data_IF_763004931360
#
_entry.id   IF_763004931360
#
_cell.length_a   1.000
_cell.length_b   1.000
_cell.length_c   1.000
_cell.angle_alpha   90.00
_cell.angle_beta   90.00
_cell.angle_gamma   90.00
#
_symmetry.space_group_name_H-M   'P 1'
#
loop_
_entity.id
_entity.type
_entity.pdbx_description
1 polymer ?
#
# COMPACT_ATOMS: atom_id res chain seq x y z
N UNK A 1 8.90 10.70 13.68
CA UNK A 1 7.91 11.21 12.94
C UNK A 1 6.97 11.04 13.56
N UNK A 2 5.59 11.47 13.91
CA UNK A 2 4.40 10.29 14.34
C UNK A 2 3.71 10.07 13.20
N UNK A 3 3.50 9.28 12.98
CA UNK A 3 2.16 8.56 11.82
C UNK A 3 1.09 8.06 12.17
N UNK A 4 -0.16 8.51 11.28
CA UNK A 4 -1.67 7.96 11.19
C UNK A 4 -2.04 6.51 10.41
N UNK A 5 -2.35 5.71 11.03
CA UNK A 5 -2.47 4.19 10.15
C UNK A 5 -3.89 4.44 9.59
N UNK A 6 -4.17 4.73 8.68
CA UNK A 6 -6.16 4.25 7.81
C UNK A 6 -6.32 3.12 8.40
N UNK A 7 -5.39 2.11 8.44
CA UNK A 7 -6.22 0.59 8.48
C UNK A 7 -7.54 0.58 9.28
N UNK A 8 -7.50 1.38 10.60
CA UNK A 8 -8.80 1.16 11.51
C UNK A 8 -10.23 2.22 11.12
N UNK A 9 -9.77 2.18 9.66
CA UNK A 9 -11.42 2.53 9.07
C UNK A 9 -11.70 1.93 8.12
N UNK A 10 -13.08 1.59 8.10
CA UNK A 10 -13.57 0.43 7.69
C UNK A 10 -14.35 0.93 6.14
N UNK A 11 -13.37 1.77 5.15
CA UNK A 11 -13.11 2.72 4.18
C UNK A 11 -13.22 1.49 2.67
N UNK A 12 -14.46 1.36 2.10
CA UNK A 12 -13.90 0.82 0.91
C UNK A 12 -14.03 1.51 -0.85
N UNK A 13 -14.73 2.90 -0.06
CA UNK A 13 -14.89 3.71 -1.54
C UNK A 13 -14.10 4.91 -1.80
N UNK A 14 -13.32 5.50 -2.78
CA UNK A 14 -12.54 7.01 -2.75
C UNK A 14 -13.66 7.62 -1.43
N UNK A 15 -14.68 7.38 -1.77
CA UNK A 15 -15.76 8.66 -0.98
C UNK A 15 -15.33 8.36 0.53
N UNK A 16 -15.18 7.02 0.87
CA UNK A 16 -15.40 7.02 2.11
C UNK A 16 -13.92 7.21 2.86
N UNK A 17 -13.02 6.86 2.21
CA UNK A 17 -11.54 6.85 2.40
C UNK A 17 -10.89 8.45 2.77
N UNK A 18 -12.09 9.08 1.73
CA UNK A 18 -12.00 11.11 1.77
C UNK A 18 -11.95 11.45 3.07
N UNK A 19 -13.75 10.69 3.97
CA UNK A 19 -14.27 11.35 4.40
C UNK A 19 -13.30 10.94 5.77
N UNK A 20 -12.82 9.59 5.83
CA UNK A 20 -12.30 9.32 7.10
C UNK A 20 -11.11 10.52 7.12
N UNK A 21 -9.81 10.32 5.94
CA UNK A 21 -8.73 11.51 6.01
C UNK A 21 -9.46 12.80 6.67
N UNK A 22 -10.19 13.38 5.70
CA UNK A 22 -10.77 15.05 5.63
C UNK A 22 -11.37 15.35 7.20
N UNK A 23 -12.37 14.33 7.82
CA UNK A 23 -12.45 14.45 9.27
C UNK A 23 -11.15 14.21 10.13
N UNK A 24 -10.04 12.79 10.42
CA UNK A 24 -9.61 12.56 11.35
C UNK A 24 -8.21 13.38 10.89
N UNK A 25 -7.40 13.78 10.39
CA UNK A 25 -6.29 15.01 10.19
C UNK A 25 -6.20 16.02 10.99
N UNK A 26 -7.01 16.55 10.00
CA UNK A 26 -7.55 18.02 11.36
C UNK A 26 -7.94 17.93 12.30
N UNK A 27 -8.70 17.11 13.23
CA UNK A 27 -8.86 16.49 14.53
C UNK A 27 -7.29 16.47 14.83
N UNK A 28 -6.50 14.99 14.37
CA UNK A 28 -5.21 14.78 15.24
C UNK A 28 -4.23 16.41 14.83
N UNK A 29 -4.45 17.03 14.28
CA UNK A 29 -3.25 18.29 14.39
C UNK A 29 -4.33 19.14 15.51
N UNK A 30 -5.09 19.67 15.47
CA UNK A 30 -5.91 20.06 16.83
C UNK A 30 -5.79 19.62 17.86
N UNK A 31 -5.71 18.59 18.52
CA UNK A 31 -5.60 17.73 19.58
C UNK A 31 -4.25 18.17 19.89
N UNK A 32 -2.87 17.53 18.78
CA UNK A 32 -1.33 17.87 18.84
C UNK A 32 -1.38 19.15 19.35
N UNK A 33 -1.63 19.97 18.76
CA UNK A 33 -1.52 21.48 19.73
C UNK A 33 -2.35 21.79 20.77
N UNK A 34 -3.29 21.63 21.04
CA UNK A 34 -3.81 21.58 22.17
C UNK A 34 -3.43 20.99 23.59
N UNK A 35 -2.56 19.79 23.24
CA UNK A 35 -1.57 18.78 24.15
C UNK A 35 -0.33 19.73 24.14
N UNK A 36 0.10 21.36 23.49
CA UNK A 36 1.08 21.81 23.77
C UNK A 36 2.36 20.10 23.14
N UNK A 37 1.90 19.35 22.27
CA UNK A 37 3.02 18.59 21.69
C UNK A 37 4.49 19.13 21.02
N UNK A 38 5.68 18.41 21.40
CA UNK A 38 6.69 18.95 20.40
C UNK A 38 6.20 18.57 19.26
N UNK A 39 5.60 17.83 18.62
CA UNK A 39 5.50 16.88 17.19
C UNK A 39 4.34 17.88 16.33
N UNK A 40 3.53 18.99 17.12
CA UNK A 40 2.42 20.19 16.61
C UNK A 40 2.90 20.44 15.25
N UNK A 41 4.40 21.02 15.38
CA UNK A 41 5.02 21.53 14.09
C UNK A 41 5.81 20.43 13.07
N UNK A 42 5.61 19.31 13.46
CA UNK A 42 6.67 18.44 12.32
C UNK A 42 5.35 17.74 11.35
N UNK A 43 5.83 17.53 10.09
CA UNK A 43 5.07 16.85 9.24
C UNK A 43 4.31 15.23 9.88
N UNK A 44 2.76 15.69 9.73
CA UNK A 44 2.13 14.13 10.29
C UNK A 44 2.40 12.85 8.70
N UNK A 45 3.44 12.04 9.20
CA UNK A 45 2.93 10.70 8.44
C UNK A 45 1.95 10.22 8.03
N UNK A 46 1.35 9.83 6.56
CA UNK A 46 -0.15 9.25 6.99
C UNK A 46 0.85 7.73 6.25
N UNK A 47 0.13 6.43 7.01
CA UNK A 47 0.29 5.27 6.01
C UNK A 47 -1.56 4.76 5.93
N UNK A 48 -1.31 5.12 4.50
CA UNK A 48 -2.69 5.10 3.93
C UNK A 48 -2.52 4.06 3.29
N UNK A 49 -3.98 3.46 3.17
CA UNK A 49 -4.90 2.14 2.85
C UNK A 49 -6.13 2.76 2.24
N UNK A 50 -5.62 2.37 0.94
CA UNK A 50 -6.72 1.84 -0.12
C UNK A 50 -7.20 0.79 -0.37
N UNK A 51 -8.43 0.65 -0.67
CA UNK A 51 -8.70 -0.57 -1.69
C UNK A 51 -8.86 -0.46 -2.51
N UNK A 52 -9.26 -1.88 -3.57
CA UNK A 52 -8.97 -1.59 -4.71
C UNK A 52 -10.22 -0.97 -5.56
N UNK A 53 -11.13 -1.00 -5.20
CA UNK A 53 -12.14 -0.41 -5.57
C UNK A 53 -11.81 1.74 -5.62
N UNK A 54 -11.39 1.54 -4.10
CA UNK A 54 -11.13 3.17 -3.65
C UNK A 54 -9.59 3.88 -4.65
N UNK A 55 -9.08 2.59 -5.23
CA UNK A 55 -7.68 3.10 -5.45
C UNK A 55 -8.36 3.42 -7.01
N UNK A 56 -9.30 2.59 -7.82
CA UNK A 56 -9.83 2.98 -9.48
C UNK A 56 -10.39 3.94 -9.28
N UNK A 57 -11.32 4.02 -7.95
CA UNK A 57 -12.13 5.38 -8.05
C UNK A 57 -11.41 6.62 -8.38
N UNK A 58 -10.63 6.57 -7.41
CA UNK A 58 -9.52 8.34 -7.28
C UNK A 58 -8.59 8.23 -8.50
N UNK A 59 -8.35 7.29 -9.30
CA UNK A 59 -7.57 7.32 -10.56
C UNK A 59 -8.30 7.85 -11.93
N UNK A 60 -9.64 7.38 -11.46
CA UNK A 60 -10.81 7.66 -12.34
C UNK A 60 -11.45 8.93 -12.18
N UNK A 61 -10.96 9.65 -11.56
CA UNK A 61 -12.56 10.89 -11.03
C UNK A 61 -11.53 11.65 -11.42
N UNK A 62 -11.99 12.56 -12.15
CA UNK A 62 -11.11 13.81 -12.98
C UNK A 62 -10.35 14.54 -11.36
N UNK A 63 -9.20 15.21 -11.72
CA UNK A 63 -8.66 15.85 -10.64
C UNK A 63 -8.89 15.94 -9.08
N UNK A 64 -8.87 14.38 -9.04
CA UNK A 64 -9.22 14.14 -7.66
C UNK A 64 -7.94 13.27 -7.03
N UNK A 65 -6.84 12.84 -7.41
CA UNK A 65 -5.48 12.62 -6.95
C UNK A 65 -4.67 13.85 -6.91
N UNK A 66 -4.87 14.97 -7.82
CA UNK A 66 -4.44 16.35 -7.68
C UNK A 66 -4.98 17.10 -6.64
N UNK A 67 -6.45 16.94 -6.29
CA UNK A 67 -6.90 17.34 -5.15
C UNK A 67 -6.87 16.89 -3.87
N UNK A 68 -6.11 15.60 -4.07
CA UNK A 68 -5.69 15.02 -2.28
C UNK A 68 -4.11 15.51 -2.39
N UNK A 69 -3.43 15.38 -3.07
CA UNK A 69 -2.26 15.87 -3.04
C UNK A 69 -2.10 17.36 -2.24
N UNK A 70 -3.01 18.29 -2.87
CA UNK A 70 -3.31 19.63 -2.27
C UNK A 70 -3.49 20.11 -0.92
N UNK A 71 -4.21 19.16 -0.69
CA UNK A 71 -5.16 19.08 0.27
C UNK A 71 -3.98 18.32 1.65
N UNK A 72 -3.20 17.49 1.53
CA UNK A 72 -2.24 16.46 2.06
C UNK A 72 -1.03 18.26 2.38
N UNK A 73 -1.11 18.38 1.28
CA UNK A 73 0.21 19.76 1.69
C UNK A 73 0.02 20.58 2.47
N UNK A 74 -1.58 20.90 2.52
CA UNK A 74 -2.31 21.84 3.71
C UNK A 74 -2.58 21.48 4.71
N UNK A 75 -3.06 20.36 4.97
CA UNK A 75 -2.49 19.44 5.77
C UNK A 75 -1.42 19.64 6.93
N UNK A 76 0.07 19.58 6.07
CA UNK A 76 1.39 19.50 6.60
C UNK A 76 1.29 17.98 6.72
N UNK A 77 0.63 17.11 5.91
CA UNK A 77 0.70 15.66 5.81
C UNK A 77 1.56 14.97 5.07
N UNK A 78 2.13 13.83 5.14
CA UNK A 78 3.34 13.00 3.97
C UNK A 78 2.93 11.40 3.98
N UNK A 79 2.89 11.23 2.48
CA UNK A 79 2.26 9.79 2.34
C UNK A 79 4.01 9.22 1.88
N UNK A 80 4.51 8.18 2.59
CA UNK A 80 5.26 7.70 2.51
C UNK A 80 5.28 6.23 2.01
N UNK A 81 3.83 5.48 2.34
CA UNK A 81 3.62 4.47 2.69
C UNK A 81 2.34 4.25 2.07
N UNK A 82 1.55 3.10 1.35
CA UNK A 82 0.68 2.53 0.85
C UNK A 82 0.42 1.01 2.22
N UNK A 83 -0.40 0.68 2.18
CA UNK A 83 -1.10 -0.86 2.67
C UNK A 83 -1.96 -1.14 1.71
N UNK A 84 -1.10 -2.11 0.67
CA UNK A 84 -1.59 -2.87 -0.53
C UNK A 84 -2.05 -4.47 0.46
N UNK A 85 -2.04 -4.53 0.92
CA UNK A 85 -2.58 -5.77 2.21
C UNK A 85 -3.94 -6.22 1.24
N UNK A 86 -4.79 -5.63 1.92
CA UNK A 86 -6.15 -6.21 2.07
C UNK A 86 -6.57 -5.43 0.61
N UNK A 87 -7.02 -6.55 0.16
CA UNK A 87 -7.93 -5.47 -1.60
C UNK A 87 -8.97 -5.33 -1.47
N UNK A 88 -9.99 -5.57 -0.77
CA UNK A 88 -11.07 -5.39 -0.14
C UNK A 88 -11.50 -5.25 1.29
N UNK A 89 -12.92 -5.18 1.85
CA UNK A 89 -13.05 -5.64 3.31
C UNK A 89 -13.03 -6.19 3.52
N UNK A 90 -12.31 -6.02 5.10
CA UNK A 90 -11.75 -6.89 6.22
C UNK A 90 -12.30 -6.52 7.51
N UNK A 91 -13.19 -5.58 7.32
CA UNK A 91 -13.48 -5.15 8.77
C UNK A 91 -15.36 -5.64 9.03
N UNK A 92 -15.56 -6.23 10.34
CA UNK A 92 -16.78 -6.79 10.71
C UNK A 92 -16.98 -8.25 10.03
N UNK A 93 -16.31 -8.96 9.14
CA UNK A 93 -16.31 -10.04 8.83
C UNK A 93 -15.52 -11.29 9.42
N UNK A 94 -15.82 -12.29 9.37
CA UNK A 94 -14.61 -13.55 9.40
C UNK A 94 -13.88 -13.81 8.50
N UNK A 95 -13.02 -13.37 8.22
CA UNK A 95 -12.39 -12.65 6.73
C UNK A 95 -10.68 -13.39 6.90
N UNK A 96 -11.09 -14.49 8.10
CA UNK A 96 -9.37 -15.09 8.29
C UNK A 96 -8.52 -15.67 6.87
N UNK A 97 -9.06 -16.02 5.85
CA UNK A 97 -8.57 -16.63 4.60
C UNK A 97 -8.59 -15.23 3.61
N UNK A 98 -10.00 -14.85 3.15
CA UNK A 98 -10.37 -14.43 2.33
C UNK A 98 -9.66 -13.16 2.16
N UNK A 99 -8.60 -12.42 3.40
CA UNK A 99 -8.00 -11.35 3.04
C UNK A 99 -6.90 -11.57 2.29
N UNK A 100 -6.50 -12.85 1.93
CA UNK A 100 -5.12 -12.98 1.23
C UNK A 100 -5.72 -12.90 -0.28
N UNK A 101 -7.12 -12.84 -0.65
CA UNK A 101 -7.47 -12.61 -2.03
C UNK A 101 -7.80 -11.60 -2.69
N UNK A 102 -7.69 -11.01 -3.90
CA UNK A 102 -7.11 -12.58 -4.72
C UNK A 102 -5.53 -12.20 -4.50
N UNK A 103 -4.85 -13.34 -4.97
CA UNK A 103 -3.87 -13.27 -3.89
C UNK A 103 -2.18 -12.78 -5.55
N UNK A 104 -1.34 -13.29 -5.15
CA UNK A 104 -0.41 -12.92 -6.39
C UNK A 104 -0.17 -14.28 -7.70
N UNK A 105 -0.99 -15.11 -7.48
CA UNK A 105 -1.23 -16.05 -8.50
C UNK A 105 -2.23 -14.97 -9.80
N UNK A 106 -2.86 -13.84 -9.50
CA UNK A 106 -3.93 -13.34 -10.38
C UNK A 106 -3.56 -11.75 -10.61
N UNK A 107 -4.46 -11.50 -11.77
CA UNK A 107 -3.93 -10.70 -12.35
C UNK A 107 -4.39 -9.11 -11.49
N UNK A 108 -5.74 -9.65 -10.79
CA UNK A 108 -6.13 -8.31 -9.77
C UNK A 108 -5.38 -7.80 -9.06
N UNK A 109 -4.48 -8.79 -8.44
CA UNK A 109 -3.55 -8.21 -7.57
C UNK A 109 -2.44 -7.43 -8.06
N UNK A 110 -1.93 -7.99 -9.44
CA UNK A 110 -1.24 -7.00 -10.12
C UNK A 110 -1.23 -5.69 -10.60
N UNK A 111 -2.46 -5.63 -11.05
CA UNK A 111 -3.33 -4.27 -11.24
C UNK A 111 -3.37 -3.29 -10.48
N UNK A 112 -4.18 -4.17 -8.90
CA UNK A 112 -4.44 -3.18 -7.65
C UNK A 112 -3.03 -2.36 -7.38
N UNK A 113 -2.34 -3.15 -7.07
CA UNK A 113 -0.87 -2.89 -6.77
C UNK A 113 -0.55 -1.91 -7.97
N UNK A 114 -0.05 -1.98 -8.85
CA UNK A 114 0.46 -1.02 -10.15
C UNK A 114 -0.41 0.12 -9.77
N UNK A 115 -1.96 0.11 -9.35
CA UNK A 115 -2.53 1.37 -9.36
C UNK A 115 -1.84 2.70 -8.06
N UNK A 116 -1.71 1.12 -6.77
CA UNK A 116 -1.51 2.27 -5.54
C UNK A 116 0.26 2.71 -6.17
N UNK A 117 0.83 1.67 -6.78
CA UNK A 117 2.40 2.97 -6.86
C UNK A 117 2.09 3.85 -7.95
N UNK A 118 1.16 4.23 -8.68
CA UNK A 118 0.87 5.30 -9.66
C UNK A 118 0.12 6.34 -8.61
N UNK A 119 -0.36 5.97 -7.87
CA UNK A 119 -1.56 7.14 -6.96
C UNK A 119 0.08 7.43 -5.85
N UNK A 120 1.13 6.87 -5.15
CA UNK A 120 1.56 6.92 -4.76
C UNK A 120 2.77 7.67 -5.48
N UNK A 121 3.24 7.74 -6.88
CA UNK A 121 3.58 8.59 -7.34
C UNK A 121 3.58 10.29 -7.57
N UNK A 122 2.33 10.11 -7.58
CA UNK A 122 1.87 11.64 -7.36
C UNK A 122 1.52 12.42 -6.33
N UNK A 123 0.97 11.50 -5.72
CA UNK A 123 1.18 12.18 -3.69
C UNK A 123 2.05 12.11 -2.42
N UNK A 124 2.80 11.20 -3.38
CA UNK A 124 3.93 10.40 -1.98
C UNK A 124 4.98 12.26 -1.92
N UNK A 125 5.34 11.98 -0.70
CA UNK A 125 5.71 13.07 0.14
C UNK A 125 7.27 13.12 -0.79
N UNK A 126 7.61 14.45 -2.01
CA UNK A 126 8.54 14.54 -2.19
C UNK A 126 10.32 14.91 -1.80
N UNK A 127 10.32 14.67 -0.66
CA UNK A 127 11.37 14.45 0.00
C UNK A 127 12.09 13.17 0.36
N UNK A 128 11.06 12.35 0.23
CA UNK A 128 11.28 10.76 0.08
C UNK A 128 12.33 10.53 -0.62
N UNK A 129 13.40 10.13 -0.49
CA UNK A 129 14.11 8.78 -1.38
C UNK A 129 13.47 7.43 -1.66
N UNK A 130 12.26 7.03 -1.39
CA UNK A 130 12.04 5.85 -1.25
C UNK A 130 10.38 6.23 -1.10
N UNK A 131 9.44 5.12 -1.83
CA UNK A 131 8.39 5.25 -1.52
C UNK A 131 7.92 3.73 -1.26
N UNK A 132 6.87 3.17 -1.05
CA UNK A 132 6.90 1.75 -0.63
C UNK A 132 5.01 1.60 -0.95
N UNK A 133 5.04 0.13 -1.20
CA UNK A 133 3.62 -0.01 -1.15
C UNK A 133 4.18 -1.86 -0.34
N UNK A 134 2.97 -2.32 0.68
CA UNK A 134 3.01 -3.39 1.08
C UNK A 134 2.38 -4.34 0.91
N UNK A 135 2.23 -5.39 0.44
CA UNK A 135 0.97 -6.49 -0.03
C UNK A 135 1.60 -7.88 0.94
N UNK A 136 0.34 -8.90 0.56
CA UNK A 136 0.19 -10.08 1.28
C UNK A 136 1.67 -11.12 0.97
N UNK A 137 1.98 -11.95 1.88
CA UNK A 137 3.38 -13.28 1.06
C UNK A 137 2.90 -13.64 0.16
N UNK A 138 2.87 -13.25 -0.82
CA UNK A 138 2.68 -14.00 -2.25
C UNK A 138 1.01 -14.68 -2.24
N UNK A 139 0.58 -15.33 -1.10
CA UNK A 139 -0.68 -16.20 -1.34
C UNK A 139 -0.63 -16.83 0.17
N UNK A 140 -2.03 -17.80 0.43
CA UNK A 140 -1.80 -18.29 1.86
C UNK A 140 -1.70 -19.70 1.41
N UNK A 141 -1.34 -20.22 2.71
CA UNK A 141 -0.71 -21.68 2.77
C UNK A 141 -1.71 -22.61 2.00
N UNK A 142 -2.89 -22.46 2.69
CA UNK A 142 -4.13 -23.25 2.07
C UNK A 142 -4.41 -23.34 0.26
N UNK A 143 -3.93 -22.67 -0.09
CA UNK A 143 -4.06 -21.90 -1.52
C UNK A 143 -3.67 -23.01 -2.45
N UNK A 144 -2.42 -23.59 -2.53
CA UNK A 144 -1.68 -24.16 -3.28
C UNK A 144 -1.11 -23.58 -4.16
N UNK A 145 -1.07 -22.19 -4.03
CA UNK A 145 -0.52 -21.43 -4.84
C UNK A 145 0.17 -21.48 -5.71
N UNK A 146 0.75 -21.82 -7.51
CA UNK A 146 1.45 -21.66 -8.44
C UNK A 146 2.28 -21.07 -8.05
N UNK A 147 3.54 -21.14 -7.51
CA UNK A 147 4.85 -20.44 -7.27
C UNK A 147 5.66 -19.50 -9.15
N UNK A 148 5.53 -20.23 -9.53
CA UNK A 148 5.83 -19.80 -11.31
C UNK A 148 4.98 -18.72 -11.60
N UNK A 149 3.78 -18.81 -11.67
CA UNK A 149 2.72 -17.37 -11.78
C UNK A 149 3.41 -16.43 -10.34
N UNK A 150 3.23 -16.53 -9.23
CA UNK A 150 3.61 -15.78 -8.25
C UNK A 150 4.90 -14.93 -8.67
N UNK A 151 5.95 -15.51 -9.17
CA UNK A 151 7.53 -15.32 -9.36
C UNK A 151 7.42 -14.34 -10.71
N UNK A 152 6.68 -14.86 -12.04
CA UNK A 152 6.31 -13.96 -13.26
C UNK A 152 5.85 -12.67 -13.34
N UNK A 153 4.54 -12.56 -12.07
CA UNK A 153 3.85 -11.66 -11.70
C UNK A 153 5.09 -10.36 -10.78
N UNK A 154 6.04 -11.25 -9.92
CA UNK A 154 6.53 -10.48 -9.10
C UNK A 154 7.70 -9.74 -10.21
N UNK A 155 7.88 -10.66 -11.11
CA UNK A 155 8.90 -9.85 -12.05
C UNK A 155 8.78 -8.91 -12.90
N UNK A 156 6.96 -9.32 -13.30
CA UNK A 156 6.76 -8.17 -14.02
C UNK A 156 6.53 -7.09 -13.73
N UNK A 157 6.15 -6.79 -11.96
CA UNK A 157 5.88 -5.99 -10.68
C UNK A 157 7.59 -5.30 -11.09
N UNK A 158 8.73 -5.62 -10.94
CA UNK A 158 9.89 -5.26 -10.78
C UNK A 158 10.00 -4.49 -11.92
N UNK A 159 9.89 -5.06 -13.14
CA UNK A 159 9.90 -4.35 -14.39
C UNK A 159 9.03 -3.18 -14.35
N UNK A 160 7.83 -2.80 -14.04
CA UNK A 160 6.96 -1.90 -13.76
C UNK A 160 7.54 -0.94 -12.41
N UNK A 161 8.11 -1.20 -11.02
CA UNK A 161 8.84 0.12 -10.33
C UNK A 161 10.25 0.45 -11.28
N UNK A 162 10.99 -0.09 -11.59
CA UNK A 162 11.81 0.35 -12.45
C UNK A 162 11.57 1.23 -13.67
N UNK A 163 10.38 0.97 -14.14
CA UNK A 163 9.99 2.52 -14.86
C UNK A 163 10.07 3.50 -14.38
N UNK A 164 8.71 3.29 -13.16
CA UNK A 164 8.02 4.00 -12.09
C UNK A 164 8.99 5.04 -11.37
N UNK A 165 10.40 4.21 -10.99
CA UNK A 165 11.38 4.42 -10.56
C UNK A 165 12.02 5.55 -11.28
N UNK A 166 12.19 5.59 -12.59
CA UNK A 166 13.08 6.31 -13.19
C UNK A 166 12.42 7.15 -13.47
N UNK A 167 10.87 7.55 -14.34
CA UNK A 167 9.79 8.80 -14.71
C UNK A 167 10.16 9.55 -13.22
N UNK A 168 10.27 9.17 -11.79
CA UNK A 168 10.09 9.51 -10.35
C UNK A 168 11.08 10.35 -10.05
N UNK A 169 12.30 9.80 -10.29
CA UNK A 169 13.56 9.98 -9.90
C UNK A 169 13.53 9.67 -8.07
N UNK A 170 12.68 8.25 -7.68
CA UNK A 170 13.00 8.10 -6.37
C UNK A 170 12.50 6.12 -6.57
N UNK A 171 13.42 5.59 -5.48
CA UNK A 171 13.06 4.61 -5.67
C UNK A 171 11.77 3.72 -5.18
N UNK A 172 10.72 2.75 -6.23
CA UNK A 172 9.73 1.98 -5.59
C UNK A 172 10.15 0.93 -5.46
N UNK A 173 9.25 0.33 -3.88
CA UNK A 173 9.71 -0.46 -3.16
C UNK A 173 8.78 -1.57 -2.85
N UNK A 174 8.51 -2.92 -3.26
CA UNK A 174 7.14 -3.48 -2.66
C UNK A 174 8.12 -4.00 -1.68
N UNK A 175 6.61 -4.05 -0.69
CA UNK A 175 7.16 -4.76 0.60
C UNK A 175 6.25 -5.99 1.06
N UNK A 176 6.66 -7.33 1.18
CA UNK A 176 5.90 -8.82 0.97
C UNK A 176 5.64 -8.75 2.74
N UNK A 177 4.46 -9.08 3.51
CA UNK A 177 4.76 -8.69 4.44
C UNK A 177 4.38 -10.39 5.24
N UNK A 178 5.13 -11.04 6.44
CA UNK A 178 5.16 -12.50 6.60
C UNK A 178 3.89 -12.54 7.28
N UNK A 179 2.79 -13.24 7.00
CA UNK A 179 1.88 -13.56 7.59
C UNK A 179 1.44 -15.04 8.25
N UNK A 180 0.80 -15.23 9.57
CA UNK A 180 0.53 -16.34 9.88
C UNK A 180 -0.35 -16.92 8.79
N UNK A 181 -0.31 -18.57 8.60
CA UNK A 181 -0.86 -18.82 6.83
C UNK A 181 -0.71 -18.25 5.99
N UNK A 182 0.38 -17.17 5.74
CA UNK A 182 0.83 -16.47 4.50
C UNK A 182 1.94 -18.06 3.67
N UNK A 183 2.01 -17.80 2.68
CA UNK A 183 2.65 -18.84 1.70
C UNK A 183 4.18 -18.73 2.51
N UNK A 184 4.79 -17.89 3.14
CA UNK A 184 5.75 -17.87 3.59
C UNK A 184 5.31 -17.11 5.47
N UNK A 185 5.96 -17.16 6.19
CA UNK A 185 5.39 -16.78 7.68
C UNK A 185 6.47 -16.46 8.92
N UNK A 186 7.85 -16.71 8.15
CA UNK A 186 9.22 -16.74 9.11
C UNK A 186 10.16 -16.17 8.32
N UNK A 187 11.11 -16.22 8.57
CA UNK A 187 12.48 -15.83 7.96
C UNK A 187 13.01 -17.17 7.26
N UNK A 188 13.09 -18.10 7.39
CA UNK A 188 13.37 -18.96 6.05
C UNK A 188 12.46 -19.45 5.39
N UNK A 189 11.38 -19.23 5.23
CA UNK A 189 10.20 -18.76 4.99
C UNK A 189 10.57 -17.79 3.50
N UNK A 190 10.55 -16.65 3.87
CA UNK A 190 11.39 -15.85 3.53
C UNK A 190 12.47 -15.73 2.30
N UNK A 191 13.43 -16.36 3.23
CA UNK A 191 14.61 -16.73 2.38
C UNK A 191 14.45 -17.75 1.72
N UNK A 192 13.90 -18.57 1.36
CA UNK A 192 13.28 -19.95 0.37
C UNK A 192 12.75 -19.26 -0.88
N UNK A 193 11.86 -18.62 -0.88
CA UNK A 193 11.06 -17.83 -1.02
C UNK A 193 11.93 -16.61 -2.41
N UNK A 194 12.81 -15.99 -1.90
CA UNK A 194 13.16 -14.86 -2.38
C UNK A 194 14.97 -15.49 -2.90
N UNK A 195 15.06 -16.69 -2.81
CA UNK A 195 16.59 -17.53 -3.52
C UNK A 195 15.49 -17.97 -4.63
N UNK A 196 14.31 -18.29 -4.48
CA UNK A 196 13.64 -18.92 -5.42
C UNK A 196 13.15 -18.16 -6.44
N UNK A 197 12.55 -17.03 -6.11
CA UNK A 197 12.06 -15.62 -7.09
C UNK A 197 13.42 -14.99 -7.82
N UNK A 198 14.59 -15.27 -7.41
CA UNK A 198 15.84 -14.60 -7.76
C UNK A 198 16.69 -15.86 -8.46
N UNK A 199 16.50 -17.09 -8.91
CA UNK A 199 16.70 -18.18 -9.66
C UNK A 199 17.27 -17.89 -11.28
N UNK A 200 18.30 -17.98 -11.63
CA UNK A 200 18.78 -17.78 -13.01
C UNK A 200 17.93 -18.84 -13.87
N UNK A 201 17.99 -19.94 -13.40
CA UNK A 201 17.55 -21.24 -14.14
C UNK A 201 16.13 -20.59 -14.86
N UNK A 202 14.95 -19.41 -14.58
CA UNK A 202 13.54 -19.28 -14.70
C UNK A 202 13.68 -18.15 -15.66
N UNK A 203 14.83 -17.75 -15.65
CA UNK A 203 14.99 -16.53 -17.38
C UNK A 203 15.32 -17.05 -18.40
#
# INVERSE_FOLDING_TARGET
MLSYCTNIHPAESWAETREALFTCVPRIRQELAAMDSPLKDLPLGIGLRLSARAAAELLETPHAVETLKSWLEDQGARVETLNGFPYGNFHGQRVKERVFQPDWTTPERFEYTCNLFRILALIGDEQADRLTVSTLPASHSWFHADEERIFSRLDAMSGFLDVLGRQTGRLMQLGLEPEPFGHFHDTDGAIRFFNGLRNPSRR
#
